data_IF_467406731520
#
_entry.id   IF_467406731520
#
_cell.length_a   1.000
_cell.length_b   1.000
_cell.length_c   1.000
_cell.angle_alpha   90.00
_cell.angle_beta   90.00
_cell.angle_gamma   90.00
#
_symmetry.space_group_name_H-M   'P 1'
#
loop_
_entity.id
_entity.type
_entity.pdbx_description
1 polymer ?
#
# COMPACT_ATOMS: atom_id res chain seq x y z
N UNK A 1 -20.48 -60.61 -9.24
CA UNK A 1 -19.76 -60.95 -8.13
C UNK A 1 -18.73 -59.98 -8.27
N UNK A 2 -18.89 -58.38 -7.25
CA UNK A 2 -19.07 -58.02 -5.97
C UNK A 2 -17.31 -58.28 -5.76
N UNK A 3 -16.75 -57.56 -6.09
CA UNK A 3 -15.88 -56.58 -5.08
C UNK A 3 -15.91 -54.80 -4.72
N UNK A 4 -16.27 -54.77 -3.63
CA UNK A 4 -16.56 -53.61 -3.02
C UNK A 4 -15.07 -53.35 -2.36
N UNK A 5 -14.58 -52.64 -2.44
CA UNK A 5 -13.02 -51.86 -1.92
C UNK A 5 -12.97 -50.37 -2.31
N UNK A 6 -13.61 -49.98 -1.86
CA UNK A 6 -13.46 -48.15 -1.82
C UNK A 6 -12.06 -47.94 -0.39
N UNK A 7 -11.16 -48.53 -0.48
CA UNK A 7 -10.08 -48.40 0.48
C UNK A 7 -10.09 -46.75 0.65
N UNK A 8 -9.88 -46.90 2.08
CA UNK A 8 -9.41 -45.54 2.35
C UNK A 8 -8.25 -45.10 2.42
N UNK A 9 -7.48 -45.67 2.00
CA UNK A 9 -5.89 -45.34 1.90
C UNK A 9 -5.71 -45.43 0.39
N UNK A 10 -6.19 -45.10 -0.64
CA UNK A 10 -6.56 -44.34 -1.65
C UNK A 10 -6.57 -43.03 -2.48
N UNK A 11 -7.63 -42.45 -0.85
CA UNK A 11 -7.63 -41.21 -0.39
C UNK A 11 -6.47 -40.41 -0.04
N UNK A 12 -5.79 -41.11 0.78
CA UNK A 12 -4.76 -40.48 1.06
C UNK A 12 -3.52 -40.19 0.17
N UNK A 13 -3.28 -40.70 -1.02
CA UNK A 13 -2.43 -40.43 -2.28
C UNK A 13 -3.12 -39.16 -2.58
N UNK A 14 -4.33 -39.21 -2.86
CA UNK A 14 -4.88 -37.74 -3.44
C UNK A 14 -4.80 -36.43 -2.73
N UNK A 15 -4.41 -36.38 -1.76
CA UNK A 15 -4.06 -35.53 -0.57
C UNK A 15 -2.42 -34.94 -1.25
N UNK A 16 -2.49 -34.68 -2.17
CA UNK A 16 -1.14 -33.78 -2.70
C UNK A 16 -1.51 -32.42 -2.45
N UNK A 17 -0.31 -32.38 -1.40
CA UNK A 17 -0.15 -31.07 -0.86
C UNK A 17 0.46 -30.26 -2.50
N UNK A 18 -0.60 -28.98 -2.38
CA UNK A 18 0.36 -28.51 -3.61
C UNK A 18 1.60 -28.20 -3.91
N UNK A 19 2.19 -28.87 -4.42
CA UNK A 19 3.70 -28.86 -3.82
C UNK A 19 4.26 -27.01 -4.49
N UNK A 20 4.45 -26.93 -3.16
CA UNK A 20 4.88 -25.25 -3.05
C UNK A 20 5.94 -25.38 -4.31
N UNK A 21 5.97 -25.12 -5.41
CA UNK A 21 6.63 -24.51 -6.48
C UNK A 21 7.60 -23.36 -5.63
N UNK A 22 8.57 -23.35 -5.48
CA UNK A 22 9.93 -22.27 -5.03
C UNK A 22 9.36 -21.20 -5.74
N UNK A 23 8.65 -20.34 -4.60
CA UNK A 23 8.24 -18.70 -5.76
C UNK A 23 9.60 -18.48 -5.82
N UNK A 24 9.70 -18.35 -6.57
CA UNK A 24 11.01 -17.25 -7.15
C UNK A 24 11.25 -16.17 -7.02
N UNK A 25 12.28 -16.14 -5.61
CA UNK A 25 12.73 -15.46 -4.90
C UNK A 25 12.53 -14.05 -5.36
N UNK A 26 11.42 -13.03 -5.41
CA UNK A 26 11.08 -11.43 -6.49
C UNK A 26 12.71 -10.67 -6.63
N UNK A 27 13.95 -10.30 -7.29
CA UNK A 27 14.47 -10.04 -6.81
C UNK A 27 14.70 -8.96 -6.60
N UNK A 28 15.34 -7.85 -5.48
CA UNK A 28 15.33 -6.56 -5.79
C UNK A 28 15.43 -5.65 -6.38
N UNK A 29 14.93 -4.67 -6.48
CA UNK A 29 14.70 -3.33 -7.76
C UNK A 29 15.08 -2.20 -6.64
N UNK A 30 16.51 -2.37 -7.02
CA UNK A 30 17.26 -1.14 -6.51
C UNK A 30 18.58 -0.15 -7.74
N UNK A 31 18.11 0.72 -7.50
CA UNK A 31 19.17 1.92 -8.30
C UNK A 31 20.71 1.63 -7.97
N UNK A 32 21.35 2.20 -9.21
CA UNK A 32 22.84 2.30 -8.86
C UNK A 32 23.81 2.82 -7.43
N UNK A 33 22.51 3.58 -7.01
CA UNK A 33 23.37 4.50 -5.94
C UNK A 33 22.40 4.09 -4.52
N UNK A 34 21.81 3.12 -4.71
CA UNK A 34 21.38 2.22 -3.20
C UNK A 34 19.82 2.50 -2.80
N UNK A 35 18.96 2.98 -3.85
CA UNK A 35 18.17 3.34 -3.56
C UNK A 35 16.71 2.92 -4.09
N UNK A 36 15.66 2.42 -3.43
CA UNK A 36 14.20 1.42 -3.93
C UNK A 36 13.22 3.08 -4.28
N UNK A 37 12.92 2.80 -5.74
CA UNK A 37 11.75 3.60 -5.66
C UNK A 37 10.48 3.14 -5.77
N UNK A 38 9.39 3.94 -5.15
CA UNK A 38 8.31 3.37 -5.16
C UNK A 38 7.05 4.82 -5.31
N UNK A 39 5.82 4.33 -5.95
CA UNK A 39 4.82 5.36 -6.32
C UNK A 39 3.63 5.02 -5.46
N UNK A 40 3.33 6.43 -4.95
CA UNK A 40 1.60 6.03 -4.11
C UNK A 40 0.46 6.67 -5.06
N UNK A 41 -0.61 6.40 -4.79
CA UNK A 41 -2.04 7.46 -5.58
C UNK A 41 -2.80 7.18 -4.68
N UNK A 42 -3.32 7.99 -4.10
CA UNK A 42 -4.72 8.47 -3.04
C UNK A 42 -5.90 9.72 -3.69
N UNK A 43 -6.65 9.48 -3.99
CA UNK A 43 -7.54 10.25 -4.58
C UNK A 43 -6.78 11.48 -5.87
N UNK A 44 -6.46 12.23 -5.97
CA UNK A 44 -5.28 13.02 -7.13
C UNK A 44 -4.25 13.10 -6.42
N UNK A 45 -4.02 12.64 -5.41
CA UNK A 45 -2.35 12.55 -4.96
C UNK A 45 -1.28 11.43 -5.65
N UNK A 46 -0.20 12.47 -5.83
CA UNK A 46 0.76 11.36 -6.67
C UNK A 46 1.88 11.60 -5.79
N UNK A 47 1.99 10.73 -5.41
CA UNK A 47 3.37 10.67 -4.56
C UNK A 47 4.93 9.56 -4.96
N UNK A 48 6.13 10.07 -5.08
CA UNK A 48 7.03 9.39 -5.80
C UNK A 48 7.77 9.15 -4.63
N UNK A 49 8.36 8.00 -4.24
CA UNK A 49 8.81 7.99 -2.36
C UNK A 49 10.34 6.88 -3.43
N UNK A 50 11.42 7.51 -3.09
CA UNK A 50 12.68 7.16 -2.75
C UNK A 50 13.19 6.78 -1.40
N UNK A 51 13.31 5.28 -1.25
CA UNK A 51 13.84 4.63 0.02
C UNK A 51 15.78 4.73 0.06
N UNK A 52 15.90 4.66 1.28
CA UNK A 52 17.70 4.11 1.55
C UNK A 52 17.61 3.62 2.68
N UNK A 53 18.93 2.94 2.93
CA UNK A 53 19.09 2.38 4.37
C UNK A 53 19.90 4.11 4.69
N UNK A 54 19.72 4.43 5.81
CA UNK A 54 20.31 5.19 6.74
C UNK A 54 19.47 5.66 8.16
N UNK A 55 19.07 6.55 8.75
CA UNK A 55 18.82 6.93 10.31
C UNK A 55 17.61 7.25 10.43
N UNK A 56 16.21 7.03 9.69
CA UNK A 56 14.99 6.97 9.62
C UNK A 56 14.13 8.07 9.21
N UNK A 57 14.83 9.49 8.78
CA UNK A 57 14.89 10.46 8.19
C UNK A 57 13.70 10.70 7.46
N UNK A 58 12.73 11.73 7.62
CA UNK A 58 11.54 11.27 6.18
C UNK A 58 11.33 13.01 5.96
N UNK A 59 11.77 12.81 4.65
CA UNK A 59 11.58 14.30 4.06
C UNK A 59 10.27 14.45 2.96
N UNK A 60 9.73 15.30 2.77
CA UNK A 60 8.74 15.57 2.05
C UNK A 60 8.70 16.70 1.36
N UNK A 61 8.77 16.80 -0.04
CA UNK A 61 9.16 17.96 -1.10
C UNK A 61 9.89 19.41 -0.47
N UNK A 62 11.61 18.58 0.45
CA UNK A 62 12.40 19.07 0.51
C UNK A 62 12.10 19.72 1.76
N UNK A 63 11.02 19.50 2.89
CA UNK A 63 10.67 19.96 3.96
C UNK A 63 10.77 18.56 4.93
N UNK A 64 11.01 18.98 6.32
CA UNK A 64 10.77 17.77 6.65
C UNK A 64 9.57 17.28 7.57
N UNK A 65 9.30 16.20 7.58
CA UNK A 65 7.66 15.17 7.79
C UNK A 65 6.89 16.52 9.02
N UNK A 66 7.31 17.08 10.05
CA UNK A 66 6.86 17.32 11.17
C UNK A 66 6.30 18.99 10.33
N UNK A 67 6.96 19.72 9.87
CA UNK A 67 6.91 20.68 9.57
C UNK A 67 6.24 20.93 8.30
N UNK A 68 5.89 20.18 7.05
CA UNK A 68 5.11 19.64 6.29
C UNK A 68 3.71 19.12 6.82
N UNK A 69 3.50 18.06 7.64
CA UNK A 69 2.41 17.24 8.38
C UNK A 69 1.99 17.98 9.42
N UNK A 70 1.76 18.80 9.87
CA UNK A 70 1.41 19.65 11.32
C UNK A 70 0.52 18.68 12.15
N UNK A 71 -0.29 17.84 11.43
CA UNK A 71 -0.66 17.00 12.49
C UNK A 71 -0.19 15.60 12.77
N UNK A 72 -0.33 15.22 13.94
CA UNK A 72 0.52 13.85 14.16
C UNK A 72 -0.16 12.68 13.59
N UNK A 73 -1.61 12.87 13.40
CA UNK A 73 -2.30 11.46 13.02
C UNK A 73 -2.03 11.27 11.20
N UNK A 74 -1.51 12.65 10.56
CA UNK A 74 -0.77 12.23 8.95
C UNK A 74 0.60 11.98 9.07
N UNK A 75 1.12 11.93 10.07
CA UNK A 75 2.28 11.38 10.75
C UNK A 75 2.51 9.94 11.00
N UNK A 76 2.04 9.52 11.93
CA UNK A 76 1.12 8.36 12.21
C UNK A 76 0.91 7.55 10.89
N UNK A 77 -0.23 7.96 9.90
CA UNK A 77 -0.38 7.31 8.72
C UNK A 77 0.92 7.15 7.84
N UNK A 78 1.62 7.58 8.38
CA UNK A 78 3.14 7.89 7.30
C UNK A 78 3.95 6.80 7.61
N UNK A 79 4.16 6.58 8.93
CA UNK A 79 5.18 5.67 10.05
C UNK A 79 4.47 4.14 9.79
N UNK A 80 2.84 4.25 9.59
CA UNK A 80 2.24 2.55 9.71
C UNK A 80 3.17 1.51 8.63
N UNK A 81 3.65 1.35 7.93
CA UNK A 81 3.86 0.51 6.63
C UNK A 81 5.71 0.29 7.31
N UNK A 82 6.72 1.28 7.82
CA UNK A 82 7.82 1.32 8.56
C UNK A 82 7.71 0.79 9.79
N UNK A 83 6.98 0.72 10.88
CA UNK A 83 6.21 0.08 11.83
C UNK A 83 6.08 -1.62 11.62
N UNK A 84 4.82 -1.74 10.73
CA UNK A 84 4.79 -2.95 10.81
C UNK A 84 6.23 -3.74 10.44
N UNK A 85 6.95 -3.34 9.28
CA UNK A 85 7.82 -4.01 8.60
C UNK A 85 8.78 -4.10 9.66
N UNK A 86 8.84 -3.28 11.01
CA UNK A 86 9.77 -3.44 12.03
C UNK A 86 11.43 -2.83 11.78
N UNK A 87 10.99 -1.51 10.33
CA UNK A 87 12.08 -1.26 9.76
C UNK A 87 12.05 0.45 10.11
N UNK A 88 11.51 0.83 11.20
CA UNK A 88 11.32 2.50 11.48
C UNK A 88 12.57 3.15 11.27
N UNK A 89 13.74 2.79 11.85
CA UNK A 89 15.46 3.57 12.15
C UNK A 89 16.09 3.26 11.34
N UNK A 90 15.45 2.39 10.19
CA UNK A 90 16.48 1.72 9.16
C UNK A 90 16.55 2.47 7.63
N UNK A 91 15.25 3.08 7.74
CA UNK A 91 15.44 3.50 6.15
C UNK A 91 14.85 5.12 6.15
N UNK A 92 16.21 5.95 5.53
CA UNK A 92 15.78 7.51 5.13
C UNK A 92 14.65 7.14 4.38
N UNK A 93 13.53 8.14 3.93
CA UNK A 93 12.85 8.13 2.87
C UNK A 93 12.56 9.76 2.64
N UNK A 94 12.56 9.96 1.11
CA UNK A 94 12.63 11.20 0.23
C UNK A 94 11.07 11.11 -0.28
N UNK A 95 10.27 11.91 -0.25
CA UNK A 95 8.99 11.97 -0.99
C UNK A 95 9.00 12.97 -1.36
N UNK A 96 8.66 12.62 -3.07
CA UNK A 96 7.82 14.25 -3.64
C UNK A 96 6.81 14.07 -3.85
N UNK A 97 5.67 14.90 -3.72
CA UNK A 97 4.28 14.45 -3.39
C UNK A 97 3.41 16.11 -3.75
N UNK A 98 2.35 15.53 -5.09
CA UNK A 98 1.49 16.73 -5.69
C UNK A 98 0.17 16.40 -5.68
N UNK A 99 -0.77 17.46 -5.67
CA UNK A 99 -2.22 16.81 -5.78
C UNK A 99 -2.78 16.72 -4.67
N UNK A 100 -4.30 16.86 -4.78
CA UNK A 100 -5.06 16.73 -3.18
C UNK A 100 -4.72 17.72 -2.23
N UNK A 101 -5.56 17.51 -1.20
CA UNK A 101 -5.26 17.66 -0.36
C UNK A 101 -3.87 17.24 1.27
N UNK A 102 -3.42 17.31 2.52
CA UNK A 102 -2.83 16.73 2.95
C UNK A 102 -2.91 15.86 3.30
N UNK A 103 -4.45 15.18 3.93
CA UNK A 103 -4.68 13.97 4.34
C UNK A 103 -4.48 12.75 2.83
N UNK A 104 -5.15 13.63 1.62
CA UNK A 104 -4.92 12.36 0.30
C UNK A 104 -3.26 12.41 0.34
N UNK A 105 -3.01 13.53 0.31
CA UNK A 105 -0.73 13.12 0.40
C UNK A 105 -0.36 12.32 1.00
N UNK A 106 -0.51 12.24 2.41
CA UNK A 106 -0.23 11.09 3.49
C UNK A 106 -1.10 9.58 2.68
N UNK A 107 -1.61 9.81 2.83
CA UNK A 107 -2.47 8.38 2.36
C UNK A 107 -1.46 8.08 0.48
N UNK A 108 -1.06 8.71 -0.09
CA UNK A 108 -0.41 8.32 -1.43
C UNK A 108 1.43 8.57 -1.07
N UNK A 109 1.59 8.95 0.19
CA UNK A 109 2.74 8.46 0.49
C UNK A 109 2.95 7.44 1.30
N UNK A 110 1.99 7.33 1.81
CA UNK A 110 1.69 5.89 2.73
C UNK A 110 2.06 4.25 1.68
N UNK A 111 1.58 4.82 0.91
CA UNK A 111 1.36 3.43 -0.23
C UNK A 111 2.22 3.72 -1.32
N UNK A 112 2.87 4.91 -1.49
CA UNK A 112 4.57 5.07 -2.14
C UNK A 112 5.80 4.33 -1.18
N UNK A 113 5.28 4.65 0.39
CA UNK A 113 6.61 3.85 1.13
C UNK A 113 6.86 2.34 0.75
N UNK A 114 5.30 1.76 1.44
CA UNK A 114 5.17 0.35 1.14
C UNK A 114 5.64 -0.36 -0.30
N UNK A 115 5.63 0.51 -1.28
CA UNK A 115 5.98 -0.15 -2.80
C UNK A 115 7.62 -0.27 -2.64
N UNK A 116 8.06 0.50 -2.08
CA UNK A 116 9.66 1.08 -2.07
C UNK A 116 9.68 0.03 -1.22
N UNK A 117 9.75 -0.22 0.27
CA UNK A 117 10.08 -1.44 0.72
C UNK A 117 9.95 -2.76 0.09
N UNK A 118 9.01 -2.95 -0.55
CA UNK A 118 8.39 -4.18 -1.18
C UNK A 118 9.66 -4.15 -2.68
N UNK A 119 10.11 -3.07 -3.05
CA UNK A 119 10.84 -3.35 -3.52
C UNK A 119 12.58 -3.49 -3.27
N UNK A 120 12.48 -3.00 -2.16
CA UNK A 120 14.26 -3.17 -1.40
C UNK A 120 14.32 -4.55 -0.44
N UNK A 121 12.90 -5.36 -0.24
CA UNK A 121 13.16 -6.01 0.06
C UNK A 121 12.04 -6.82 -0.09
N UNK A 122 11.63 -7.99 -1.25
CA UNK A 122 10.92 -9.02 -1.56
C UNK A 122 10.26 -9.41 -0.37
N UNK A 123 10.65 -10.04 0.26
CA UNK A 123 9.94 -10.90 1.31
C UNK A 123 9.14 -10.16 1.92
N UNK A 124 8.87 -8.44 2.46
CA UNK A 124 8.23 -8.08 3.14
C UNK A 124 6.67 -7.57 2.92
N UNK A 125 6.50 -8.11 1.38
CA UNK A 125 5.09 -8.18 0.70
C UNK A 125 4.17 -9.43 1.56
N UNK A 126 4.55 -10.37 2.10
CA UNK A 126 4.17 -11.46 2.65
C UNK A 126 3.34 -10.22 4.04
N UNK A 127 4.46 -9.40 4.82
CA UNK A 127 3.66 -9.11 5.76
C UNK A 127 3.00 -7.89 5.52
N UNK A 128 3.18 -6.75 4.76
CA UNK A 128 2.33 -5.56 4.60
C UNK A 128 1.25 -5.83 3.69
N UNK A 129 0.59 -6.98 3.10
CA UNK A 129 -0.14 -7.32 1.89
C UNK A 129 -1.54 -7.39 3.19
N UNK A 130 -1.36 -8.23 4.34
CA UNK A 130 -2.55 -8.30 5.16
C UNK A 130 -3.24 -7.41 5.91
N UNK A 131 -2.27 -6.14 6.06
CA UNK A 131 -2.43 -4.74 6.54
C UNK A 131 -2.85 -3.85 5.54
N UNK A 132 -2.99 -4.42 4.24
CA UNK A 132 -4.16 -3.54 3.11
C UNK A 132 -3.31 -1.91 2.64
N UNK A 133 -1.54 -2.20 3.06
CA UNK A 133 -1.08 -1.01 2.92
C UNK A 133 -0.63 -1.10 1.00
N UNK A 134 -0.21 -2.57 0.82
CA UNK A 134 -0.15 -2.51 -1.07
C UNK A 134 -1.25 -2.25 -1.76
N UNK A 135 -2.47 -2.09 -1.08
CA UNK A 135 -3.56 -1.80 -2.01
C UNK A 135 -3.77 -0.44 -2.39
N UNK A 136 -4.25 0.18 -3.55
CA UNK A 136 -4.51 1.40 -3.56
C UNK A 136 -5.73 1.53 -3.34
N UNK A 137 -6.16 2.66 -2.51
CA UNK A 137 -7.36 3.18 -2.07
C UNK A 137 -8.15 3.76 -3.71
N UNK A 138 -9.58 3.10 -4.11
CA UNK A 138 -9.61 3.46 -5.33
C UNK A 138 -10.53 4.57 -4.86
N UNK A 139 -10.91 5.00 -4.07
CA UNK A 139 -12.32 6.04 -3.94
C UNK A 139 -11.75 7.66 -4.60
N UNK A 140 -12.50 7.95 -5.20
CA UNK A 140 -12.68 9.50 -6.14
C UNK A 140 -13.79 10.01 -5.42
N UNK A 141 -13.70 11.44 -5.78
CA UNK A 141 -15.02 12.08 -5.50
C UNK A 141 -15.71 12.11 -6.87
N UNK A 142 -17.18 11.74 -6.21
CA UNK A 142 -17.77 11.51 -7.68
C UNK A 142 -18.26 12.86 -8.24
N UNK A 143 -18.59 12.91 -9.52
CA UNK A 143 -18.90 14.06 -10.06
C UNK A 143 -20.06 14.54 -9.52
N UNK A 144 -20.71 15.60 -9.66
CA UNK A 144 -22.42 16.41 -9.78
C UNK A 144 -22.57 15.59 -10.96
N UNK A 145 -23.99 15.72 -10.28
CA UNK A 145 -24.95 14.96 -11.33
C UNK A 145 -26.00 16.18 -11.85
N UNK A 146 -26.59 16.16 -12.86
CA UNK A 146 -27.95 17.22 -13.53
C UNK A 146 -28.80 16.95 -12.49
N UNK A 147 -29.14 17.84 -12.15
CA UNK A 147 -30.56 18.48 -11.62
C UNK A 147 -30.57 17.92 -10.14
N UNK A 148 -29.06 17.25 -9.54
CA UNK A 148 -28.83 17.42 -7.61
C UNK A 148 -28.05 18.31 -7.47
N UNK A 149 -28.18 18.85 -6.18
CA UNK A 149 -27.34 20.13 -5.37
C UNK A 149 -25.70 19.46 -5.20
N UNK A 150 -25.66 18.10 -4.97
CA UNK A 150 -24.40 17.75 -5.07
C UNK A 150 -24.52 16.02 -5.73
N UNK A 151 -23.62 15.56 -5.69
CA UNK A 151 -23.24 14.46 -5.98
C UNK A 151 -24.24 13.44 -5.89
N UNK A 152 -25.24 13.24 -4.77
CA UNK A 152 -26.23 12.36 -4.44
C UNK A 152 -27.40 13.36 -3.69
N UNK A 153 -26.93 14.24 -3.29
CA UNK A 153 -28.15 15.24 -2.75
C UNK A 153 -28.99 15.91 -3.63
N UNK A 154 -30.65 15.48 -3.50
CA UNK A 154 -31.10 16.10 -4.84
C UNK A 154 -31.86 17.74 -3.74
N UNK A 155 -32.62 17.91 -4.18
CA UNK A 155 -33.33 19.13 -3.84
C UNK A 155 -34.64 18.40 -3.29
N UNK A 156 -35.79 19.18 -2.41
CA UNK A 156 -36.57 18.72 -2.07
C UNK A 156 -37.57 18.49 -2.58
N UNK A 157 -38.16 17.80 -2.47
CA UNK A 157 -39.55 16.85 -3.65
C UNK A 157 -40.93 17.45 -2.87
N UNK A 158 -41.72 17.90 -3.95
CA UNK A 158 -42.86 18.24 -3.77
C UNK A 158 -44.24 17.30 -4.22
N UNK A 159 -45.09 16.42 -2.89
CA UNK A 159 -45.63 15.47 -4.29
C UNK A 159 -47.07 16.11 -4.44
N UNK A 160 -47.27 17.73 -4.12
CA UNK A 160 -48.52 17.87 -4.26
C UNK A 160 -49.34 17.58 -5.88
#
# INVERSE_FOLDING_TARGET
MTDTSNSLQDLGAMTGAPSAQPVKAVEPKIDAQGRAYGTGRRKEATARVWIKRGTGKIIINGRDQEQYFARPVLRMVIAQPLIEAGRESEFDVIATVKGSGLMGQAGAVRHGISRALVAYEPGLRAVLKPFGFMTRDPRVVERKKYGKAKARRSFQFSKR
#
